data_IF_667431936746
#
_entry.id   IF_667431936746
#
_cell.length_a   1.000
_cell.length_b   1.000
_cell.length_c   1.000
_cell.angle_alpha   90.00
_cell.angle_beta   90.00
_cell.angle_gamma   90.00
#
_symmetry.space_group_name_H-M   'P 1'
#
loop_
_entity.id
_entity.type
_entity.pdbx_description
1 polymer ?
#
# COMPACT_ATOMS: atom_id res chain seq x y z
N UNK A 1 8.12 23.12 -12.13
CA UNK A 1 8.24 21.73 -12.56
C UNK A 1 9.76 22.33 -13.70
N UNK A 2 10.57 21.45 -14.09
CA UNK A 2 11.58 22.01 -15.07
C UNK A 2 10.68 21.69 -16.81
N UNK A 3 11.45 22.52 -17.67
CA UNK A 3 10.82 21.90 -18.47
C UNK A 3 11.05 20.56 -19.38
N UNK A 4 12.10 20.28 -18.95
CA UNK A 4 12.38 18.75 -19.20
C UNK A 4 11.24 17.88 -18.71
N UNK A 5 10.96 18.19 -17.25
CA UNK A 5 9.71 17.27 -17.14
C UNK A 5 8.69 17.77 -17.50
N UNK A 6 8.44 18.66 -18.00
CA UNK A 6 6.75 19.16 -18.84
C UNK A 6 7.04 18.14 -19.98
N UNK A 7 8.08 18.34 -21.03
CA UNK A 7 8.22 17.55 -21.99
C UNK A 7 7.58 16.00 -21.94
N UNK A 8 8.64 15.43 -20.55
CA UNK A 8 8.41 14.04 -20.44
C UNK A 8 7.22 13.51 -19.56
N UNK A 9 6.57 14.51 -19.40
CA UNK A 9 4.96 13.94 -18.89
C UNK A 9 4.37 14.39 -19.93
N UNK A 10 4.43 15.22 -20.84
CA UNK A 10 3.41 15.37 -22.20
C UNK A 10 3.82 14.42 -23.67
N UNK A 11 4.91 13.20 -23.71
CA UNK A 11 5.00 12.82 -24.17
C UNK A 11 4.33 11.05 -23.21
N UNK A 12 4.75 10.60 -22.24
CA UNK A 12 4.27 10.23 -21.49
C UNK A 12 2.75 9.93 -21.98
N UNK A 13 1.97 11.15 -21.63
CA UNK A 13 0.53 11.12 -21.81
C UNK A 13 0.39 10.66 -23.24
N UNK A 14 0.67 10.98 -24.23
CA UNK A 14 0.35 10.69 -25.24
C UNK A 14 0.71 8.97 -25.62
N UNK A 15 1.47 9.05 -25.10
CA UNK A 15 1.79 7.67 -25.34
C UNK A 15 0.40 6.50 -24.92
N UNK A 16 0.44 6.77 -23.49
CA UNK A 16 -0.94 6.10 -22.73
C UNK A 16 -2.45 6.23 -23.56
N UNK A 17 -1.93 7.79 -24.34
CA UNK A 17 -3.34 7.90 -24.56
C UNK A 17 -4.06 7.47 -25.71
N UNK A 18 -2.71 6.81 -26.65
CA UNK A 18 -2.62 6.37 -28.20
C UNK A 18 -2.92 4.79 -27.51
N UNK A 19 -2.40 4.08 -26.46
CA UNK A 19 -2.42 2.79 -26.13
C UNK A 19 -3.88 3.07 -25.72
N UNK A 20 -4.32 3.43 -24.87
CA UNK A 20 -6.25 2.66 -24.97
C UNK A 20 -6.77 3.23 -25.32
N UNK A 21 -6.86 4.03 -26.61
CA UNK A 21 -7.22 4.20 -28.40
C UNK A 21 -7.13 2.70 -28.92
N UNK A 22 -5.89 2.20 -28.76
CA UNK A 22 -5.46 0.98 -29.58
C UNK A 22 -6.50 -0.02 -28.84
N UNK A 23 -6.79 -0.55 -27.77
CA UNK A 23 -7.29 -1.07 -26.65
C UNK A 23 -9.01 -1.06 -27.25
N UNK A 24 -9.33 0.30 -26.86
CA UNK A 24 -10.85 0.12 -27.41
C UNK A 24 -10.85 -0.18 -28.50
N UNK A 25 -10.52 0.69 -29.90
CA UNK A 25 -10.63 -0.52 -30.88
C UNK A 25 -10.69 -1.85 -31.07
N UNK A 26 -9.44 -2.46 -30.56
CA UNK A 26 -9.76 -3.92 -29.78
C UNK A 26 -10.81 -4.68 -29.48
N UNK A 27 -11.47 -3.90 -29.00
CA UNK A 27 -12.47 -4.87 -28.02
C UNK A 27 -14.17 -4.35 -28.49
N UNK A 28 -14.12 -4.04 -29.73
CA UNK A 28 -15.55 -4.11 -30.77
C UNK A 28 -16.23 -2.58 -29.87
N UNK A 29 -15.65 -2.29 -29.10
CA UNK A 29 -16.55 -0.85 -28.52
C UNK A 29 -16.67 0.31 -29.47
N UNK A 30 -17.29 0.87 -29.80
CA UNK A 30 -17.89 2.05 -30.43
C UNK A 30 -16.63 3.45 -30.27
N UNK A 31 -15.47 3.37 -30.75
CA UNK A 31 -14.39 4.07 -30.24
C UNK A 31 -14.92 5.80 -30.34
N UNK A 32 -15.69 5.96 -31.56
CA UNK A 32 -16.00 7.82 -31.95
C UNK A 32 -16.57 8.40 -31.00
N UNK A 33 -17.34 8.34 -29.98
CA UNK A 33 -17.24 8.89 -28.60
C UNK A 33 -16.57 8.54 -27.44
N UNK A 34 -15.11 8.66 -27.53
CA UNK A 34 -14.56 8.18 -26.34
C UNK A 34 -13.93 9.73 -26.02
N UNK A 35 -13.76 10.32 -24.48
CA UNK A 35 -13.37 11.31 -24.04
C UNK A 35 -12.42 11.13 -23.29
N UNK A 36 -11.34 12.05 -22.97
CA UNK A 36 -10.26 12.33 -22.16
C UNK A 36 -10.79 12.03 -20.69
N UNK A 37 -10.53 11.37 -19.93
CA UNK A 37 -11.29 11.78 -18.32
C UNK A 37 -10.07 12.82 -16.93
N UNK A 38 -10.02 12.94 -16.60
CA UNK A 38 -9.05 13.82 -15.26
C UNK A 38 -8.98 12.66 -14.41
N UNK A 39 -7.82 12.56 -14.25
CA UNK A 39 -7.12 10.97 -13.52
C UNK A 39 -6.56 11.29 -12.13
N UNK A 40 -5.93 12.61 -12.68
CA UNK A 40 -4.85 13.33 -11.73
C UNK A 40 -3.54 12.88 -12.74
N UNK A 41 -2.67 11.05 -11.87
CA UNK A 41 -1.96 10.96 -12.06
C UNK A 41 -1.88 9.85 -13.30
N UNK A 42 -2.82 9.53 -13.74
CA UNK A 42 -3.03 8.26 -14.51
C UNK A 42 -4.16 9.35 -16.12
N UNK A 43 -3.62 8.10 -16.97
CA UNK A 43 -4.50 8.74 -17.81
C UNK A 43 -5.64 7.59 -18.50
N UNK A 44 -6.79 8.16 -18.36
CA UNK A 44 -8.28 7.31 -18.86
C UNK A 44 -8.79 8.44 -19.70
N UNK A 45 -9.81 7.14 -20.37
CA UNK A 45 -10.79 7.90 -21.44
C UNK A 45 -11.96 7.12 -20.81
N UNK A 46 -13.58 7.78 -21.28
CA UNK A 46 -14.61 7.25 -21.06
C UNK A 46 -15.07 7.61 -22.71
N UNK A 47 -16.17 6.17 -23.04
CA UNK A 47 -16.62 6.11 -23.37
C UNK A 47 -18.47 6.33 -22.93
N UNK A 48 -19.74 5.61 -23.33
CA UNK A 48 -20.62 6.02 -22.92
C UNK A 48 -20.84 5.36 -21.42
N UNK A 49 -20.53 4.19 -21.27
CA UNK A 49 -20.74 3.18 -20.01
C UNK A 49 -19.36 2.58 -19.47
N UNK A 50 -18.40 2.78 -20.25
CA UNK A 50 -16.98 2.43 -19.72
C UNK A 50 -15.97 3.18 -19.50
N UNK A 51 -14.77 2.95 -18.20
CA UNK A 51 -13.93 3.85 -18.29
C UNK A 51 -12.34 3.20 -18.73
N UNK A 52 -11.88 3.24 -19.76
CA UNK A 52 -10.66 2.81 -19.62
C UNK A 52 -9.43 3.49 -19.81
N UNK A 53 -8.38 2.41 -18.68
CA UNK A 53 -7.73 3.34 -17.67
C UNK A 53 -6.05 2.90 -17.99
N UNK A 54 -5.06 3.62 -18.28
CA UNK A 54 -3.77 3.17 -18.59
C UNK A 54 -3.05 3.12 -16.81
N UNK A 55 -2.31 2.24 -16.89
CA UNK A 55 -2.31 1.50 -15.69
C UNK A 55 -0.95 2.16 -15.15
N UNK A 56 -0.05 2.65 -16.21
CA UNK A 56 1.08 3.44 -15.51
C UNK A 56 0.79 4.61 -15.40
N UNK A 57 1.20 4.98 -13.84
CA UNK A 57 1.32 6.63 -13.34
C UNK A 57 1.99 7.59 -14.56
N UNK A 58 1.96 9.01 -14.62
CA UNK A 58 2.24 9.66 -14.89
C UNK A 58 3.41 10.06 -14.24
N UNK A 59 4.77 10.08 -14.84
CA UNK A 59 5.63 10.40 -13.68
C UNK A 59 6.05 11.92 -14.00
N UNK A 60 6.37 12.35 -12.42
CA UNK A 60 6.96 14.22 -12.58
C UNK A 60 8.43 13.81 -12.69
N UNK A 61 9.03 12.95 -12.12
CA UNK A 61 10.13 12.71 -11.81
C UNK A 61 10.87 11.65 -12.45
N UNK A 62 11.61 12.00 -14.15
CA UNK A 62 12.21 10.35 -14.44
C UNK A 62 13.08 9.37 -13.71
N UNK A 63 13.69 9.82 -12.89
CA UNK A 63 14.79 9.03 -11.72
C UNK A 63 13.87 8.21 -10.50
N UNK A 64 12.68 8.10 -10.63
CA UNK A 64 12.15 7.11 -9.45
C UNK A 64 11.38 6.03 -10.31
N UNK A 65 11.68 4.78 -9.00
CA UNK A 65 11.89 3.98 -9.52
C UNK A 65 10.65 3.48 -10.44
N UNK A 66 10.46 1.73 -10.77
CA UNK A 66 9.87 1.18 -11.53
C UNK A 66 8.15 1.42 -11.29
N UNK A 67 8.00 2.18 -12.13
CA UNK A 67 6.54 2.25 -12.84
C UNK A 67 5.85 1.57 -12.01
N UNK A 68 4.80 1.40 -10.98
CA UNK A 68 4.19 0.85 -10.14
C UNK A 68 2.84 1.11 -10.54
N UNK A 69 1.67 0.05 -11.20
CA UNK A 69 0.27 0.28 -10.81
C UNK A 69 -0.31 0.32 -9.48
N UNK A 70 0.48 1.08 -8.64
CA UNK A 70 -0.32 1.40 -7.22
C UNK A 70 -1.13 2.64 -7.59
N UNK A 71 -2.27 2.68 -7.17
CA UNK A 71 -3.42 3.87 -7.16
C UNK A 71 -4.51 3.61 -8.18
N UNK A 72 -4.00 2.77 -9.56
CA UNK A 72 -4.94 2.74 -10.46
C UNK A 72 -6.57 2.42 -10.67
N UNK A 73 -6.31 1.62 -9.53
CA UNK A 73 -7.77 0.50 -8.69
C UNK A 73 -8.64 1.31 -8.29
N UNK A 74 -7.89 2.26 -7.25
CA UNK A 74 -8.79 3.29 -6.43
C UNK A 74 -9.07 4.29 -6.88
N UNK A 75 -8.29 4.26 -8.15
CA UNK A 75 -8.99 5.89 -9.01
C UNK A 75 -10.08 5.10 -9.51
N UNK A 76 -9.93 4.17 -10.56
CA UNK A 76 -10.95 3.89 -11.02
C UNK A 76 -12.08 3.37 -10.61
N UNK A 77 -12.44 2.88 -9.05
CA UNK A 77 -13.41 2.58 -8.12
C UNK A 77 -13.95 4.18 -8.20
N UNK A 78 -13.26 4.89 -7.43
CA UNK A 78 -13.56 6.13 -7.47
C UNK A 78 -14.27 7.25 -8.41
N UNK A 79 -13.83 6.98 -9.51
CA UNK A 79 -14.81 7.40 -10.41
C UNK A 79 -16.03 6.11 -11.02
N UNK A 80 -15.95 5.26 -10.77
CA UNK A 80 -17.42 4.37 -10.52
C UNK A 80 -18.24 4.96 -9.68
N UNK A 81 -17.48 5.06 -8.03
CA UNK A 81 -18.46 6.00 -6.93
C UNK A 81 -18.72 7.15 -7.56
N UNK A 82 -18.32 7.95 -8.17
CA UNK A 82 -18.28 9.53 -8.46
C UNK A 82 -19.45 9.49 -9.27
N UNK A 83 -19.40 8.52 -10.36
CA UNK A 83 -20.27 8.74 -11.89
C UNK A 83 -21.83 8.47 -10.75
N UNK A 84 -22.68 7.97 -10.57
CA UNK A 84 -23.35 7.58 -9.69
C UNK A 84 -23.94 9.22 -9.16
N UNK A 85 -23.08 9.68 -8.61
CA UNK A 85 -23.52 11.38 -8.29
C UNK A 85 -23.84 12.29 -8.67
N UNK A 86 -22.84 12.46 -10.15
CA UNK A 86 -23.31 13.11 -11.09
C UNK A 86 -24.39 13.19 -12.06
N UNK A 87 -25.31 14.01 -12.63
CA UNK A 87 -26.08 13.26 -13.73
C UNK A 87 -25.90 12.77 -14.91
N UNK A 88 -24.69 12.19 -14.72
CA UNK A 88 -24.06 11.56 -15.48
C UNK A 88 -24.40 10.19 -15.75
N UNK A 89 -24.52 9.37 -16.99
CA UNK A 89 -24.20 7.94 -17.00
C UNK A 89 -23.70 7.16 -15.93
N UNK A 90 -24.08 6.32 -15.62
CA UNK A 90 -23.10 5.52 -14.59
C UNK A 90 -22.24 4.70 -15.46
N UNK A 91 -20.88 4.64 -14.57
CA UNK A 91 -19.58 3.97 -15.13
C UNK A 91 -20.10 2.39 -15.09
N UNK A 92 -20.58 1.50 -15.91
CA UNK A 92 -20.92 0.45 -15.90
C UNK A 92 -19.96 -1.05 -15.97
N UNK A 93 -18.68 -0.31 -16.75
CA UNK A 93 -17.74 -1.10 -17.10
C UNK A 93 -16.31 -0.61 -17.20
N UNK A 94 -15.32 -1.11 -16.27
CA UNK A 94 -14.16 -0.68 -15.99
C UNK A 94 -12.36 -1.22 -17.01
N UNK A 95 -12.35 -1.17 -17.76
CA UNK A 95 -10.89 -1.29 -18.12
C UNK A 95 -9.08 -1.08 -18.17
N UNK A 96 -9.03 -1.43 -16.84
CA UNK A 96 -7.25 -1.06 -16.53
C UNK A 96 -6.07 -2.10 -17.90
N UNK A 97 -5.18 -1.02 -18.02
CA UNK A 97 -4.33 -1.44 -19.16
C UNK A 97 -3.11 -1.13 -18.75
N UNK A 98 -2.44 -1.86 -18.84
CA UNK A 98 -0.91 -2.10 -19.10
C UNK A 98 -0.10 -3.64 -19.05
N UNK A 99 1.06 -3.48 -18.40
CA UNK A 99 2.33 -4.37 -18.43
C UNK A 99 1.44 -5.49 -17.29
N UNK A 100 1.55 -7.06 -17.76
CA UNK A 100 1.07 -7.96 -17.34
C UNK A 100 1.73 -8.41 -16.40
N UNK A 101 2.98 -8.35 -15.68
CA UNK A 101 4.16 -8.12 -14.54
C UNK A 101 3.52 -7.35 -13.94
N UNK A 102 3.06 -6.32 -14.06
CA UNK A 102 2.53 -5.11 -13.24
C UNK A 102 1.10 -5.24 -12.40
N UNK A 103 1.19 -5.90 -13.14
CA UNK A 103 -0.66 -6.47 -12.99
C UNK A 103 -1.73 -7.21 -12.56
N UNK A 104 -0.75 -7.95 -11.90
CA UNK A 104 -1.06 -9.60 -11.17
C UNK A 104 -1.92 -9.32 -9.44
N UNK A 105 -1.04 -8.06 -9.38
CA UNK A 105 -1.82 -7.96 -7.85
C UNK A 105 -3.20 -7.03 -7.99
N UNK A 106 -3.07 -6.03 -9.16
CA UNK A 106 -4.27 -5.12 -9.68
C UNK A 106 -5.45 -6.38 -9.48
N UNK A 107 -5.05 -6.95 -10.46
CA UNK A 107 -6.31 -8.48 -11.01
C UNK A 107 -6.65 -8.71 -9.68
N UNK A 108 -6.26 -9.56 -9.20
CA UNK A 108 -6.29 -10.15 -7.71
C UNK A 108 -7.21 -9.24 -6.34
N UNK A 109 -7.22 -8.06 -6.54
CA UNK A 109 -7.75 -6.91 -6.05
C UNK A 109 -8.85 -6.44 -6.43
N UNK A 110 -9.28 -6.20 -7.85
CA UNK A 110 -10.57 -6.34 -8.41
C UNK A 110 -11.23 -7.24 -8.51
N UNK A 111 -11.02 -8.88 -7.94
CA UNK A 111 -12.02 -9.71 -7.93
C UNK A 111 -12.40 -9.70 -6.96
N UNK A 112 -12.23 -8.21 -5.98
CA UNK A 112 -13.21 -8.78 -4.54
C UNK A 112 -13.96 -7.42 -4.55
N UNK A 113 -14.53 -6.85 -6.00
CA UNK A 113 -15.65 -6.32 -6.18
C UNK A 113 -16.68 -7.08 -7.24
N UNK A 114 -17.75 -6.90 -6.86
CA UNK A 114 -18.92 -7.46 -7.82
C UNK A 114 -19.59 -6.33 -8.35
N UNK A 115 -18.38 -6.12 -9.42
CA UNK A 115 -18.13 -4.58 -10.74
C UNK A 115 -17.58 -5.56 -11.86
N UNK A 116 -17.86 -5.07 -12.93
CA UNK A 116 -17.60 -5.13 -14.45
C UNK A 116 -16.12 -4.26 -14.44
N UNK A 117 -15.21 -5.13 -14.06
CA UNK A 117 -13.32 -4.52 -14.17
C UNK A 117 -12.60 -5.34 -15.11
N UNK A 118 -12.13 -5.08 -15.76
CA UNK A 118 -11.46 -6.17 -16.96
C UNK A 118 -10.14 -5.32 -16.65
N UNK A 119 -9.06 -6.36 -15.97
CA UNK A 119 -7.37 -6.06 -16.35
C UNK A 119 -6.66 -6.55 -17.23
N UNK A 120 -6.16 -6.25 -18.64
CA UNK A 120 -5.75 -6.41 -19.87
C UNK A 120 -4.68 -5.95 -19.84
N UNK A 121 -3.20 -7.17 -20.51
CA UNK A 121 -2.55 -6.67 -21.25
C UNK A 121 -2.88 -6.68 -22.53
N UNK A 122 -2.16 -5.41 -23.10
CA UNK A 122 -2.14 -4.82 -24.70
C UNK A 122 -0.81 -5.45 -25.22
N UNK A 123 -0.65 -6.70 -26.33
CA UNK A 123 0.65 -6.93 -26.74
C UNK A 123 -0.07 -6.94 -28.54
N UNK A 124 0.29 -5.57 -29.08
CA UNK A 124 0.08 -4.78 -30.37
C UNK A 124 -1.42 -4.58 -30.38
N UNK A 125 -2.45 -5.56 -31.17
CA UNK A 125 -3.51 -5.43 -31.33
C UNK A 125 -4.39 -6.06 -30.59
N UNK A 126 -3.76 -7.55 -29.58
CA UNK A 126 -4.61 -8.12 -28.79
C UNK A 126 -4.68 -7.69 -27.11
N UNK A 127 -6.06 -7.88 -27.04
CA UNK A 127 -6.13 -7.64 -25.35
C UNK A 127 -5.97 -8.68 -24.88
N UNK A 128 -5.44 -9.07 -24.10
CA UNK A 128 -5.42 -10.36 -22.82
C UNK A 128 -5.93 -10.13 -21.73
N UNK A 129 -6.66 -10.84 -21.23
CA UNK A 129 -6.89 -11.11 -18.97
C UNK A 129 -5.47 -11.01 -18.64
N UNK A 130 -5.08 -10.24 -18.05
CA UNK A 130 -4.10 -10.57 -16.91
C UNK A 130 -4.86 -11.71 -15.64
N UNK A 131 -3.86 -12.31 -15.59
CA UNK A 131 -4.38 -13.67 -14.88
C UNK A 131 -4.10 -12.71 -13.61
N UNK A 132 -4.87 -13.09 -12.29
CA UNK A 132 -4.67 -12.55 -10.82
C UNK A 132 -3.76 -13.45 -10.30
N UNK A 133 -2.42 -12.67 -10.11
CA UNK A 133 -1.36 -12.99 -9.21
C UNK A 133 -1.76 -13.77 -7.71
N UNK A 134 -1.23 -14.73 -7.45
CA UNK A 134 -1.32 -15.38 -6.12
C UNK A 134 -0.23 -14.43 -5.02
N UNK A 135 -1.26 -14.97 -3.54
CA UNK A 135 -0.78 -14.26 -2.35
C UNK A 135 0.61 -14.60 -2.18
N UNK A 136 1.16 -13.59 -2.14
CA UNK A 136 2.99 -14.00 -2.00
C UNK A 136 3.07 -14.86 -0.40
N UNK A 137 3.67 -16.41 -1.08
CA UNK A 137 3.89 -17.43 0.12
C UNK A 137 4.32 -16.19 1.23
N UNK A 138 3.82 -17.29 2.33
CA UNK A 138 4.81 -16.91 3.79
C UNK A 138 5.85 -17.11 4.07
N UNK A 139 7.17 -16.15 4.56
CA UNK A 139 8.53 -17.29 4.66
C UNK A 139 8.53 -16.91 6.05
N UNK A 140 9.02 -18.13 6.95
CA UNK A 140 9.21 -17.89 8.33
C UNK A 140 10.82 -17.50 8.43
N UNK A 141 11.26 -16.48 9.19
CA UNK A 141 12.79 -16.17 8.91
C UNK A 141 13.75 -17.07 9.86
N UNK A 142 14.73 -17.23 9.16
CA UNK A 142 16.01 -18.28 9.61
C UNK A 142 16.25 -18.38 11.04
N UNK A 143 16.06 -19.18 12.25
CA UNK A 143 16.48 -18.87 13.09
C UNK A 143 17.39 -18.01 14.09
N UNK A 144 18.99 -18.09 13.01
CA UNK A 144 20.00 -16.93 13.13
C UNK A 144 19.15 -15.74 13.25
N UNK A 145 17.85 -15.10 12.34
CA UNK A 145 17.65 -13.73 12.47
C UNK A 145 16.25 -13.84 13.66
N UNK A 146 16.09 -15.28 14.16
CA UNK A 146 15.28 -14.98 15.46
C UNK A 146 16.17 -14.49 16.83
N UNK A 147 17.23 -15.39 16.38
CA UNK A 147 18.26 -14.94 18.05
C UNK A 147 18.33 -13.52 17.98
N UNK A 148 18.56 -12.89 16.96
CA UNK A 148 18.94 -11.61 16.90
C UNK A 148 18.02 -10.80 17.04
N UNK A 149 16.63 -11.10 16.88
CA UNK A 149 15.24 -10.35 17.67
C UNK A 149 15.38 -10.63 19.14
N UNK A 150 16.11 -11.27 19.97
CA UNK A 150 15.80 -10.99 21.55
C UNK A 150 16.69 -9.48 21.46
N UNK A 151 17.97 -9.26 21.05
CA UNK A 151 18.84 -8.08 20.91
C UNK A 151 18.07 -6.92 20.29
N UNK A 152 17.50 -7.15 19.97
CA UNK A 152 16.14 -6.07 19.49
C UNK A 152 15.64 -5.65 20.76
N UNK A 153 14.68 -6.79 21.44
CA UNK A 153 13.69 -6.78 22.79
C UNK A 153 14.44 -6.12 23.48
N UNK A 154 15.73 -6.45 24.11
CA UNK A 154 16.95 -6.30 25.11
C UNK A 154 17.26 -4.48 24.95
N UNK A 155 17.01 -4.01 23.74
CA UNK A 155 17.34 -2.48 23.26
C UNK A 155 16.05 -1.83 23.50
N UNK A 156 14.84 -2.37 24.07
CA UNK A 156 13.93 -1.69 23.87
C UNK A 156 12.63 -1.68 22.37
N UNK A 157 12.98 -2.72 21.91
CA UNK A 157 12.10 -1.95 20.76
C UNK A 157 11.36 -2.96 20.13
N UNK A 158 10.50 -2.90 19.42
CA UNK A 158 9.48 -3.80 19.45
C UNK A 158 10.13 -4.76 18.53
N UNK A 159 9.70 -6.05 18.00
CA UNK A 159 9.89 -6.97 17.01
C UNK A 159 8.49 -7.44 16.16
N UNK A 160 9.22 -6.96 14.90
CA UNK A 160 8.02 -6.80 14.25
C UNK A 160 8.55 -7.77 13.03
N UNK A 161 7.73 -9.08 12.29
CA UNK A 161 8.21 -10.40 11.51
C UNK A 161 7.59 -10.06 10.32
N UNK A 162 8.03 -9.14 9.13
CA UNK A 162 7.07 -9.31 8.24
C UNK A 162 7.86 -9.80 7.03
N UNK A 163 7.27 -10.49 6.21
CA UNK A 163 7.69 -11.56 5.12
C UNK A 163 9.42 -11.87 5.07
N UNK A 164 9.38 -12.51 6.12
CA UNK A 164 10.66 -13.23 6.58
C UNK A 164 11.57 -12.06 7.18
N UNK A 165 11.34 -11.22 7.09
CA UNK A 165 12.66 -10.15 7.70
C UNK A 165 11.72 -9.83 9.24
N UNK A 166 13.00 -9.62 10.14
CA UNK A 166 13.23 -9.50 11.21
C UNK A 166 13.19 -7.75 11.48
N UNK A 167 12.70 -6.99 11.81
CA UNK A 167 12.84 -5.70 11.83
C UNK A 167 12.97 -5.32 13.41
N UNK A 168 13.32 -4.37 13.70
CA UNK A 168 13.05 -3.59 14.90
C UNK A 168 12.44 -2.13 14.91
N UNK A 169 11.38 -1.97 15.50
CA UNK A 169 10.77 -1.17 15.39
C UNK A 169 10.62 -0.17 17.13
N UNK A 170 10.35 1.51 16.60
CA UNK A 170 9.56 2.23 17.85
C UNK A 170 8.94 2.94 17.42
N UNK A 171 7.32 2.46 17.86
CA UNK A 171 6.44 3.21 18.00
C UNK A 171 6.35 2.98 16.28
N UNK A 172 6.22 2.04 15.41
CA UNK A 172 6.14 1.49 14.18
C UNK A 172 7.03 2.19 13.02
N UNK A 173 8.28 2.50 13.80
CA UNK A 173 8.95 3.12 12.87
C UNK A 173 10.15 1.69 13.15
N UNK A 174 10.47 1.22 11.57
CA UNK A 174 12.27 0.52 11.88
C UNK A 174 13.38 1.05 11.72
N UNK A 175 14.07 1.03 13.01
CA UNK A 175 15.33 1.59 13.55
C UNK A 175 16.24 0.10 13.43
N UNK A 176 15.81 -0.68 12.69
CA UNK A 176 17.07 -1.75 12.90
C UNK A 176 16.32 -2.69 11.98
N UNK A 177 17.30 -3.82 11.06
CA UNK A 177 16.59 -4.97 10.25
C UNK A 177 17.88 -5.96 10.40
N UNK A 178 17.26 -7.44 10.71
CA UNK A 178 17.80 -8.12 10.20
C UNK A 178 18.53 -8.34 8.97
N UNK A 179 19.36 -8.53 8.55
CA UNK A 179 20.43 -9.25 7.25
C UNK A 179 21.05 -10.46 7.19
N UNK A 180 21.11 -11.06 5.94
CA UNK A 180 21.76 -12.22 5.87
C UNK A 180 23.07 -11.37 5.05
N UNK A 181 24.09 -11.26 5.36
CA UNK A 181 25.43 -11.11 4.77
C UNK A 181 26.46 -12.12 4.76
N UNK A 182 26.74 -12.65 3.50
CA UNK A 182 27.54 -13.74 3.08
C UNK A 182 27.38 -14.84 4.34
N UNK A 183 25.80 -15.45 4.05
CA UNK A 183 25.04 -16.24 5.43
C UNK A 183 25.51 -16.68 6.52
N UNK A 184 25.97 -15.11 7.05
CA UNK A 184 25.63 -14.40 8.47
C UNK A 184 24.61 -13.68 8.92
N UNK A 185 23.47 -13.56 9.86
CA UNK A 185 23.14 -13.12 10.11
C UNK A 185 23.71 -12.02 10.88
N UNK A 186 23.39 -10.58 10.22
CA UNK A 186 23.59 -9.41 10.99
C UNK A 186 22.49 -8.39 11.27
N UNK A 187 22.69 -7.91 12.50
CA UNK A 187 21.62 -6.40 12.48
C UNK A 187 22.37 -4.94 12.23
N UNK A 188 21.46 -4.67 11.26
CA UNK A 188 21.38 -3.36 10.82
C UNK A 188 20.66 -2.44 11.56
N UNK A 189 21.43 -1.04 11.97
CA UNK A 189 20.59 -0.14 12.60
C UNK A 189 20.65 1.03 12.00
N UNK A 190 19.20 1.47 12.03
CA UNK A 190 19.08 2.25 10.86
C UNK A 190 18.00 2.71 10.65
N UNK A 191 17.73 4.53 10.49
CA UNK A 191 16.01 4.50 10.03
C UNK A 191 16.54 4.42 8.10
N UNK A 192 16.38 2.96 7.83
CA UNK A 192 16.06 2.74 6.07
C UNK A 192 17.50 2.63 6.31
N UNK A 193 17.73 2.57 4.49
CA UNK A 193 18.75 1.77 4.07
C UNK A 193 20.16 2.82 3.94
N UNK A 194 20.03 3.65 3.49
CA UNK A 194 21.09 4.86 3.78
C UNK A 194 21.64 4.98 5.45
N UNK A 195 20.82 5.25 6.37
CA UNK A 195 20.99 5.35 7.45
C UNK A 195 21.57 4.14 7.78
N UNK A 196 21.60 3.01 8.12
CA UNK A 196 21.83 1.87 8.08
C UNK A 196 23.32 1.51 7.71
N UNK A 197 23.71 2.20 6.08
CA UNK A 197 24.80 1.78 5.81
C UNK A 197 25.68 3.07 6.22
N UNK A 198 25.19 4.24 6.71
CA UNK A 198 26.01 5.22 7.13
C UNK A 198 26.40 4.71 8.60
N UNK A 199 25.67 4.31 9.07
CA UNK A 199 25.55 3.78 10.79
C UNK A 199 27.13 2.74 10.86
N UNK A 200 26.52 2.06 9.53
CA UNK A 200 28.02 1.06 9.71
C UNK A 200 29.42 1.23 9.04
N UNK A 201 29.23 2.38 8.26
CA UNK A 201 30.14 3.61 7.80
C UNK A 201 31.19 3.64 9.16
N UNK A 202 30.82 4.27 10.24
CA UNK A 202 30.74 5.16 11.10
C UNK A 202 31.20 3.73 12.51
N UNK A 203 30.75 2.89 12.80
CA UNK A 203 30.84 1.49 14.18
C UNK A 203 31.00 0.67 13.69
N UNK A 204 31.00 0.29 12.33
CA UNK A 204 31.74 -1.01 12.06
C UNK A 204 30.54 -2.13 11.60
N UNK A 205 30.67 -3.29 11.51
CA UNK A 205 30.07 -4.81 11.27
C UNK A 205 29.30 -5.15 12.63
N UNK A 206 29.84 -4.97 13.64
CA UNK A 206 29.51 -5.82 15.21
C UNK A 206 28.66 -4.85 15.90
N UNK A 207 27.31 -4.09 15.39
CA UNK A 207 26.59 -3.31 16.07
C UNK A 207 25.87 -3.84 17.05
N UNK A 208 26.50 -3.79 18.46
CA UNK A 208 25.69 -4.07 19.67
C UNK A 208 24.21 -3.75 20.49
N UNK A 209 23.77 -4.54 21.43
CA UNK A 209 22.72 -3.61 21.60
C UNK A 209 22.60 -2.43 22.62
N UNK A 210 23.88 -1.64 23.25
CA UNK A 210 24.07 -0.64 23.45
C UNK A 210 24.04 0.71 23.15
N UNK A 211 24.16 0.14 21.51
CA UNK A 211 24.45 1.04 20.41
C UNK A 211 22.93 1.22 19.93
N UNK A 212 22.07 0.00 19.79
CA UNK A 212 20.65 -0.26 19.39
C UNK A 212 19.66 0.69 20.72
N UNK A 213 20.09 0.59 21.71
CA UNK A 213 19.36 1.21 22.73
C UNK A 213 19.58 2.62 22.65
N UNK A 214 20.73 3.15 22.52
CA UNK A 214 20.76 4.65 21.73
C UNK A 214 19.88 5.21 20.77
N UNK A 215 19.83 4.29 19.75
CA UNK A 215 19.19 4.96 18.96
C UNK A 215 17.20 4.65 19.00
N UNK A 216 17.21 3.95 19.72
CA UNK A 216 15.89 3.40 20.11
C UNK A 216 14.94 4.48 21.44
N UNK A 217 16.46 4.79 22.29
CA UNK A 217 15.73 6.23 22.94
C UNK A 217 15.44 7.42 21.90
N UNK A 218 16.72 8.13 21.66
CA UNK A 218 16.54 8.96 20.44
C UNK A 218 15.32 8.92 19.77
N UNK A 219 15.08 7.85 18.83
CA UNK A 219 13.31 7.91 18.37
C UNK A 219 12.32 8.02 18.77
N UNK A 220 12.68 7.41 20.24
CA UNK A 220 11.69 7.17 21.10
C UNK A 220 10.88 8.77 21.54
N UNK A 221 11.99 9.77 21.59
CA UNK A 221 11.80 11.24 22.00
C UNK A 221 10.93 11.78 21.14
N UNK A 222 11.17 11.89 19.83
CA UNK A 222 10.83 12.28 18.60
C UNK A 222 9.25 11.68 18.13
N UNK A 223 9.38 10.42 18.24
CA UNK A 223 7.77 9.59 18.30
C UNK A 223 7.06 9.58 19.28
N UNK A 224 7.09 10.27 20.79
CA UNK A 224 6.43 10.38 21.80
C UNK A 224 4.78 11.26 21.35
N UNK A 225 3.92 10.77 21.78
CA UNK A 225 2.72 12.06 21.66
C UNK A 225 2.78 13.57 21.81
N UNK A 226 2.48 14.47 21.20
CA UNK A 226 2.83 15.57 21.44
C UNK A 226 4.14 15.88 21.60
N UNK A 227 5.12 15.52 20.76
CA UNK A 227 6.38 15.69 20.19
C UNK A 227 6.59 16.60 19.38
N UNK A 228 8.08 17.62 19.66
CA UNK A 228 8.08 18.87 18.15
C UNK A 228 7.97 18.19 17.19
N UNK A 229 7.41 18.88 16.54
CA UNK A 229 7.50 18.85 14.63
C UNK A 229 9.23 18.16 14.29
N UNK A 230 9.47 16.86 14.07
CA UNK A 230 10.34 16.06 13.79
C UNK A 230 9.96 15.26 12.67
N UNK A 231 11.38 15.04 11.44
CA UNK A 231 11.71 14.41 10.33
C UNK A 231 11.08 13.41 10.82
N UNK A 232 11.56 12.34 11.84
CA UNK A 232 11.19 10.93 12.41
C UNK A 232 9.64 10.71 12.80
N UNK A 233 9.04 11.79 13.04
CA UNK A 233 7.66 11.63 13.36
C UNK A 233 6.68 11.79 12.20
N UNK A 234 7.01 11.91 11.04
CA UNK A 234 6.19 11.97 10.11
C UNK A 234 6.41 10.66 8.85
N UNK A 235 7.40 10.00 9.61
CA UNK A 235 8.22 8.74 8.58
C UNK A 235 6.63 7.58 9.19
N UNK A 236 6.49 6.78 8.43
CA UNK A 236 5.59 5.23 8.50
C UNK A 236 4.45 5.56 9.88
N UNK A 237 3.66 6.88 9.24
CA UNK A 237 2.76 7.30 9.27
C UNK A 237 1.35 5.86 9.65
N UNK A 238 1.43 4.81 9.07
CA UNK A 238 0.09 4.13 9.08
C UNK A 238 0.88 2.96 10.00
N UNK A 239 2.21 3.01 9.94
CA UNK A 239 2.50 1.54 11.25
C UNK A 239 2.54 2.99 12.52
N UNK A 240 2.81 3.82 12.72
CA UNK A 240 2.80 4.72 13.65
C UNK A 240 1.03 4.63 14.63
N UNK A 241 -0.03 4.95 13.37
CA UNK A 241 -1.42 4.29 13.94
C UNK A 241 -1.56 2.72 14.02
N UNK A 242 -1.24 2.08 13.42
CA UNK A 242 -0.99 0.43 14.45
C UNK A 242 -0.07 0.62 15.68
N UNK A 243 1.01 1.10 16.09
CA UNK A 243 1.48 0.99 16.81
C UNK A 243 0.90 1.95 18.11
N UNK A 244 0.04 2.74 17.44
CA UNK A 244 -0.74 3.47 18.70
C UNK A 244 -2.15 2.44 19.26
N UNK A 245 -2.98 2.29 18.36
CA UNK A 245 -3.85 0.57 18.37
C UNK A 245 -3.48 -0.36 19.08
N UNK A 246 -2.07 -0.67 18.97
CA UNK A 246 -1.74 -1.87 19.60
C UNK A 246 -1.06 -1.65 20.85
N UNK A 247 -1.03 -0.27 20.91
CA UNK A 247 -0.77 0.07 23.06
C UNK A 247 -2.35 0.20 23.31
N UNK A 248 -3.24 0.83 22.54
CA UNK A 248 -4.82 0.91 23.33
C UNK A 248 -5.93 0.30 21.99
N UNK A 249 -5.94 -1.29 22.38
CA UNK A 249 -7.21 -1.64 21.67
C UNK A 249 -8.26 -1.66 21.89
N UNK A 250 -9.11 -0.63 22.98
CA UNK A 250 -10.10 -0.43 23.17
C UNK A 250 -10.29 0.94 22.66
N UNK A 251 -9.83 1.67 21.42
CA UNK A 251 -9.97 2.90 20.78
C UNK A 251 -11.11 2.48 19.58
N UNK A 252 -10.84 0.64 18.99
CA UNK A 252 -11.20 0.30 18.22
C UNK A 252 -12.77 -0.59 18.55
N UNK A 253 -12.68 -0.85 19.74
CA UNK A 253 -13.50 -1.75 20.17
C UNK A 253 -12.92 -2.95 20.37
N UNK A 254 -11.53 -3.13 20.20
CA UNK A 254 -10.78 -4.56 20.56
C UNK A 254 -10.18 -4.70 21.88
N UNK A 255 -9.76 -6.27 22.14
CA UNK A 255 -9.24 -6.68 23.35
C UNK A 255 -8.12 -6.43 23.50
N UNK A 256 -7.60 -7.78 22.14
CA UNK A 256 -6.28 -7.44 21.63
C UNK A 256 -5.93 -7.22 19.87
N UNK A 257 -4.61 -6.20 19.69
CA UNK A 257 -4.58 -6.37 18.76
C UNK A 257 -3.21 -6.55 18.40
N UNK A 258 -2.78 -7.66 17.27
CA UNK A 258 -1.25 -8.48 16.62
C UNK A 258 -0.77 -8.01 15.74
N UNK A 259 0.30 -6.99 15.53
CA UNK A 259 0.73 -6.97 14.28
C UNK A 259 0.83 -8.35 13.60
N UNK A 260 0.01 -8.43 11.83
CA UNK A 260 0.57 -9.35 11.23
C UNK A 260 1.14 -8.57 9.72
N UNK A 261 1.64 -9.42 8.85
CA UNK A 261 2.15 -9.73 7.56
C UNK A 261 1.11 -9.03 6.34
N UNK A 262 1.14 -7.57 5.90
CA UNK A 262 0.47 -7.45 4.94
C UNK A 262 0.44 -8.33 3.56
N UNK A 263 -0.60 -8.09 2.80
CA UNK A 263 -0.22 -8.45 1.00
C UNK A 263 0.92 -8.56 0.45
N UNK A 264 0.93 -7.16 0.52
CA UNK A 264 2.59 -6.81 -0.22
C UNK A 264 3.35 -6.03 0.66
N UNK A 265 4.48 -5.75 -0.06
CA UNK A 265 6.03 -5.81 1.25
C UNK A 265 5.86 -4.38 0.86
N UNK A 266 6.55 -3.48 1.80
CA UNK A 266 6.30 -2.45 1.63
C UNK A 266 8.38 -2.26 1.39
N UNK A 267 8.31 -1.51 -0.10
CA UNK A 267 9.36 -1.30 -0.89
C UNK A 267 10.64 -0.40 -0.48
N UNK A 268 10.08 1.31 -0.23
CA UNK A 268 10.34 1.96 0.53
C UNK A 268 10.02 2.70 2.11
N UNK A 269 11.08 3.22 2.59
CA UNK A 269 10.22 3.50 3.93
C UNK A 269 9.37 5.16 3.89
N UNK A 270 9.79 6.11 2.56
CA UNK A 270 8.57 6.75 2.40
C UNK A 270 7.73 6.55 1.37
N UNK A 271 7.30 5.26 1.09
CA UNK A 271 5.76 4.91 0.54
C UNK A 271 5.07 5.49 1.44
N UNK A 272 4.03 5.63 0.79
CA UNK A 272 2.29 5.35 1.94
C UNK A 272 2.18 4.17 1.49
N UNK A 273 2.28 3.06 2.40
CA UNK A 273 1.96 1.41 2.12
C UNK A 273 1.18 1.41 3.26
N UNK A 274 -0.20 0.87 3.47
CA UNK A 274 -0.80 0.43 4.55
C UNK A 274 -0.28 -1.05 5.23
N UNK A 275 -0.77 -0.96 6.62
CA UNK A 275 0.16 -1.98 7.35
C UNK A 275 -1.29 -3.05 7.94
N UNK A 276 -0.73 -3.89 8.46
CA UNK A 276 -2.13 -5.14 8.51
C UNK A 276 -1.86 -5.58 10.43
N UNK A 277 -2.96 -5.58 11.03
CA UNK A 277 -2.77 -6.40 12.01
C UNK A 277 -4.34 -7.30 12.31
N UNK A 278 -4.27 -8.63 13.35
CA UNK A 278 -5.61 -9.15 13.41
C UNK A 278 -5.63 -8.54 15.06
N UNK A 279 -7.35 -8.22 14.72
CA UNK A 279 -7.99 -7.89 16.22
C UNK A 279 -8.58 -8.85 16.80
N UNK A 280 -8.72 -9.30 18.22
CA UNK A 280 -9.68 -9.62 18.84
C UNK A 280 -10.92 -8.59 19.34
N UNK A 281 -11.80 -8.84 19.23
CA UNK A 281 -13.07 -7.66 18.98
C UNK A 281 -13.46 -7.57 20.59
N UNK A 282 -13.94 -7.08 20.87
CA UNK A 282 -14.59 -6.92 21.92
C UNK A 282 -16.73 -7.65 22.15
N UNK A 283 -16.76 -7.84 21.24
CA UNK A 283 -17.68 -8.70 20.74
C UNK A 283 -17.85 -10.19 20.43
N UNK A 284 -16.43 -10.76 20.34
CA UNK A 284 -15.92 -12.03 19.78
C UNK A 284 -15.55 -12.15 18.29
N UNK A 285 -15.63 -11.75 17.66
CA UNK A 285 -15.15 -11.58 16.56
C UNK A 285 -14.11 -11.19 16.19
N UNK A 286 -13.36 -12.17 15.08
CA UNK A 286 -11.88 -11.33 14.73
C UNK A 286 -12.29 -10.39 13.44
N UNK A 287 -11.11 -9.21 13.96
CA UNK A 287 -11.29 -8.61 12.58
C UNK A 287 -9.61 -8.66 11.95
N UNK A 288 -9.59 -8.81 10.72
CA UNK A 288 -8.29 -7.94 9.73
C UNK A 288 -8.72 -6.75 10.12
N UNK A 289 -7.67 -5.77 10.45
CA UNK A 289 -7.55 -4.67 10.34
C UNK A 289 -6.48 -3.71 9.48
N UNK A 290 -6.73 -2.95 9.00
CA UNK A 290 -5.38 -2.04 8.06
C UNK A 290 -5.63 -0.64 8.22
N UNK A 291 -4.32 -0.42 8.36
CA UNK A 291 -4.04 0.87 8.85
C UNK A 291 -3.62 2.10 7.54
N UNK A 292 -3.80 3.22 7.36
CA UNK A 292 -3.90 4.18 6.44
C UNK A 292 -3.54 4.90 7.10
N UNK A 293 -3.00 6.21 6.35
CA UNK A 293 -2.69 7.69 6.68
C UNK A 293 -3.03 8.55 5.40
N UNK A 294 -2.94 9.60 5.87
CA UNK A 294 -3.77 10.17 4.71
C UNK A 294 -5.23 9.86 3.80
N UNK A 295 -5.43 10.67 3.29
CA UNK A 295 -6.29 10.00 1.74
C UNK A 295 -5.85 9.11 0.85
N UNK A 296 -5.64 8.15 0.76
CA UNK A 296 -5.26 7.31 -0.11
C UNK A 296 -6.37 6.57 -0.86
N UNK A 297 -6.09 6.02 -2.17
CA UNK A 297 -7.07 5.77 -2.57
C UNK A 297 -7.07 4.15 -3.25
N UNK A 298 -6.33 3.46 -2.72
CA UNK A 298 -5.85 2.34 -2.70
C UNK A 298 -6.38 1.43 -1.46
N UNK A 299 -7.02 2.26 -0.87
CA UNK A 299 -6.80 1.86 1.20
C UNK A 299 -7.92 0.32 1.10
N UNK A 300 -9.16 0.52 0.22
CA UNK A 300 -10.26 -0.48 0.02
C UNK A 300 -9.41 -1.56 -0.25
N UNK A 301 -9.35 -1.60 -1.13
CA UNK A 301 -9.04 -2.93 -2.40
C UNK A 301 -7.77 -3.51 -1.51
N UNK A 302 -6.36 -2.50 -0.62
CA UNK A 302 -5.53 -3.18 -0.06
C UNK A 302 -6.32 -4.14 0.81
N UNK A 303 -7.24 -3.23 1.74
CA UNK A 303 -7.61 -3.56 2.62
C UNK A 303 -8.40 -5.50 2.78
N UNK A 304 -9.20 -5.48 1.64
CA UNK A 304 -9.82 -6.41 0.95
C UNK A 304 -9.23 -7.44 0.62
N UNK A 305 -7.46 -7.14 0.43
CA UNK A 305 -6.41 -8.08 -0.23
C UNK A 305 -5.96 -8.67 0.72
N UNK A 306 -5.51 -7.78 2.53
CA UNK A 306 -5.14 -8.41 3.31
C UNK A 306 -6.34 -8.95 4.22
N UNK A 307 -7.47 -8.99 4.10
CA UNK A 307 -8.62 -9.74 4.74
C UNK A 307 -8.15 -10.97 3.98
N UNK A 308 -8.40 -11.25 2.64
CA UNK A 308 -8.38 -12.55 2.15
C UNK A 308 -6.92 -13.56 2.24
N UNK A 309 -5.77 -12.83 2.66
CA UNK A 309 -4.87 -13.42 2.91
C UNK A 309 -4.60 -13.79 4.19
N UNK A 310 -5.52 -12.57 5.37
CA UNK A 310 -5.06 -12.64 6.97
C UNK A 310 -6.12 -14.07 7.52
N UNK A 311 -7.25 -13.60 7.04
CA UNK A 311 -8.56 -14.31 7.47
C UNK A 311 -9.55 -13.92 5.99
N UNK A 312 -10.28 -14.33 5.32
CA UNK A 312 -11.46 -14.46 4.23
C UNK A 312 -12.31 -14.48 5.00
N UNK A 313 -12.73 -15.04 6.11
CA UNK A 313 -14.18 -15.06 6.65
C UNK A 313 -14.05 -13.56 8.00
N UNK A 314 -12.92 -13.02 8.27
CA UNK A 314 -13.21 -11.79 9.30
C UNK A 314 -14.00 -10.67 8.98
N UNK A 315 -13.75 -9.77 9.69
CA UNK A 315 -14.46 -8.54 9.90
C UNK A 315 -13.67 -7.47 9.28
N UNK A 316 -13.82 -6.23 8.83
CA UNK A 316 -12.38 -6.02 7.64
C UNK A 316 -12.69 -4.12 7.92
N UNK A 317 -11.81 -4.05 9.17
CA UNK A 317 -11.77 -1.98 9.92
C UNK A 317 -10.65 -1.82 9.06
N UNK A 318 -10.82 -0.65 8.10
CA UNK A 318 -9.52 0.08 7.75
C UNK A 318 -9.89 1.36 9.05
N UNK A 319 -8.86 1.81 9.64
CA UNK A 319 -8.23 2.57 10.72
C UNK A 319 -7.83 3.79 9.90
N UNK A 320 -7.89 4.84 10.33
CA UNK A 320 -7.46 6.61 9.98
C UNK A 320 -8.03 7.58 10.12
N UNK A 321 -6.79 8.61 10.71
CA UNK A 321 -7.44 9.58 11.13
C UNK A 321 -8.63 10.02 10.54
N UNK A 322 -9.64 10.49 11.50
CA UNK A 322 -10.87 10.73 11.34
C UNK A 322 -11.33 11.91 10.23
N UNK A 323 -10.54 12.72 10.17
CA UNK A 323 -9.90 13.85 8.63
C UNK A 323 -9.76 13.21 7.34
N UNK A 324 -9.54 12.07 7.18
CA UNK A 324 -8.80 11.24 6.38
C UNK A 324 -9.60 10.27 6.06
N UNK A 325 -11.17 10.39 6.53
CA UNK A 325 -11.87 9.64 6.13
C UNK A 325 -13.25 10.48 5.00
N UNK A 326 -13.00 9.87 3.86
CA UNK A 326 -14.15 10.51 2.70
C UNK A 326 -15.11 9.75 2.76
N UNK A 327 -16.17 10.53 2.65
CA UNK A 327 -17.34 9.72 2.21
C UNK A 327 -17.08 8.81 0.44
N UNK A 328 -16.32 9.26 -0.02
CA UNK A 328 -16.36 8.53 -1.04
C UNK A 328 -15.55 7.00 -1.10
N UNK A 329 -14.68 7.10 0.24
CA UNK A 329 -13.97 5.93 0.84
C UNK A 329 -14.94 4.73 1.87
N UNK A 330 -15.61 5.86 2.18
CA UNK A 330 -16.82 4.95 2.51
C UNK A 330 -17.64 4.21 1.46
N UNK A 331 -18.45 4.58 0.36
CA UNK A 331 -18.89 4.19 -0.49
C UNK A 331 -18.22 2.95 -1.16
N UNK A 332 -16.77 3.18 -1.01
CA UNK A 332 -16.16 2.39 -2.01
C UNK A 332 -15.71 0.85 -0.74
N UNK A 333 -15.76 0.98 0.35
CA UNK A 333 -15.92 0.18 1.41
C UNK A 333 -17.13 -0.46 1.44
N UNK A 334 -17.65 -0.13 0.45
CA UNK A 334 -19.48 -0.64 0.88
C UNK A 334 -19.84 -1.66 -0.32
N UNK A 335 -18.85 -0.64 -1.93
CA UNK A 335 -19.21 -1.72 -3.07
C UNK A 335 -18.20 -3.03 -3.21
N UNK A 336 -17.72 -3.77 -2.04
CA UNK A 336 -16.68 -4.48 -1.61
C UNK A 336 -18.16 -5.89 -1.47
N UNK A 337 -17.67 -7.27 -2.04
CA UNK A 337 -18.56 -8.26 -1.75
C UNK A 337 -18.29 -8.59 -0.71
N UNK A 338 -17.68 -8.14 0.36
CA UNK A 338 -17.86 -8.34 1.55
C UNK A 338 -17.51 -7.07 1.90
N UNK A 339 -18.19 -6.05 2.73
CA UNK A 339 -18.24 -4.46 3.15
C UNK A 339 -16.82 -4.43 4.31
N UNK A 340 -16.34 -3.17 4.29
CA UNK A 340 -15.47 -3.42 5.26
C UNK A 340 -15.97 -1.83 5.52
N UNK A 341 -15.61 -1.25 7.01
CA UNK A 341 -15.74 -0.16 8.34
C UNK A 341 -14.87 0.77 7.98
N UNK A 342 -14.83 1.64 7.86
CA UNK A 342 -14.52 2.44 8.74
C UNK A 342 -13.77 3.40 9.98
N UNK A 343 -12.94 2.61 10.64
CA UNK A 343 -12.88 3.17 12.13
C UNK A 343 -12.45 4.64 12.50
N UNK A 344 -12.01 5.52 13.14
CA UNK A 344 -11.15 6.30 13.53
C UNK A 344 -10.11 6.04 14.67
N UNK A 345 -9.06 6.22 14.80
CA UNK A 345 -8.21 6.27 15.87
C UNK A 345 -7.30 7.34 15.82
#
# INVERSE_FOLDING_TARGET
MSDTARESATRERTVARAMLWAAIRASDTDATEATDVDLGRFVGLRTADALWLAARPLTADPGTATPSATGVLGTALTMVAQSHLRNASPIARVTIIGEAESLGVVARQAAYFPLDIEICALSGTKLTAVTPAPHLVRREPAAAHLELGNTVRTAGADVVIEHGVVAGEVQGLEVARVIDENGVARLRIGVGSHDRETFRMLHGDDAGVDQLRGVVTHVAQHRAAGAPAHPLNRLAPERALRAAVVADPACIAARVVRIAEPPVPRANLKDSVPCAAIAQMIDGDEAVVVFTAGVMVDAVPFAADARDRLNAGARLLIVADSRNVLPTQQRLAAMLSQPATFVSA
#
